data_IF_344438763776
#
_entry.id   IF_344438763776
#
_cell.length_a   1.000
_cell.length_b   1.000
_cell.length_c   1.000
_cell.angle_alpha   90.00
_cell.angle_beta   90.00
_cell.angle_gamma   90.00
#
_symmetry.space_group_name_H-M   'P 1'
#
loop_
_entity.id
_entity.type
_entity.pdbx_description
1 polymer ?
#
# COMPACT_ATOMS: atom_id res chain seq x y z
N UNK A 1 20.51 -3.21 -18.00
CA UNK A 1 21.07 -2.47 -16.43
C UNK A 1 21.05 -2.59 -15.41
N UNK A 2 22.00 -2.84 -14.62
CA UNK A 2 22.16 -3.40 -13.24
C UNK A 2 21.03 -2.34 -12.19
N UNK A 3 20.20 -3.33 -11.50
CA UNK A 3 19.11 -2.70 -10.74
C UNK A 3 19.49 -3.71 -9.39
N UNK A 4 17.97 -2.84 -8.40
CA UNK A 4 17.39 -3.73 -7.24
C UNK A 4 16.66 -3.82 -7.25
N UNK A 5 15.40 -4.88 -6.47
CA UNK A 5 14.30 -4.55 -6.65
C UNK A 5 13.77 -3.27 -5.54
N UNK A 6 14.39 -2.74 -4.88
CA UNK A 6 14.30 -1.66 -3.87
C UNK A 6 14.39 -0.25 -4.78
N UNK A 7 15.04 -0.10 -5.36
CA UNK A 7 15.15 0.82 -6.31
C UNK A 7 14.49 0.56 -7.95
N UNK A 8 13.88 -0.14 -8.36
CA UNK A 8 12.78 -0.21 -8.91
C UNK A 8 11.20 0.17 -8.25
N UNK A 9 11.15 0.18 -7.13
CA UNK A 9 9.74 -0.12 -6.48
C UNK A 9 10.34 2.21 -6.14
N UNK A 10 11.19 2.08 -6.14
CA UNK A 10 11.11 3.92 -5.84
C UNK A 10 11.10 4.32 -7.05
N UNK A 11 11.89 4.14 -8.28
CA UNK A 11 11.39 4.52 -9.23
C UNK A 11 9.92 4.31 -9.41
N UNK A 12 8.98 3.31 -9.55
CA UNK A 12 7.75 2.91 -10.01
C UNK A 12 7.09 3.90 -9.45
N UNK A 13 7.58 4.44 -7.94
CA UNK A 13 6.75 4.82 -6.79
C UNK A 13 6.59 6.87 -7.54
N UNK A 14 7.65 6.56 -7.90
CA UNK A 14 7.78 8.57 -8.22
C UNK A 14 7.16 8.68 -9.49
N UNK A 15 7.10 7.61 -10.81
CA UNK A 15 6.27 7.59 -12.00
C UNK A 15 5.07 7.81 -11.51
N UNK A 16 4.71 6.87 -10.70
CA UNK A 16 3.25 7.23 -10.29
C UNK A 16 2.46 8.10 -9.86
N UNK A 17 3.58 9.15 -9.15
CA UNK A 17 2.91 10.10 -8.72
C UNK A 17 3.09 11.35 -10.31
N UNK A 18 3.90 11.55 -10.76
CA UNK A 18 4.61 11.88 -11.91
C UNK A 18 2.96 11.82 -13.20
N UNK A 19 2.86 10.48 -13.03
CA UNK A 19 1.47 9.92 -14.14
C UNK A 19 0.14 10.72 -13.41
N UNK A 20 0.00 10.15 -12.07
CA UNK A 20 -1.06 11.72 -11.43
C UNK A 20 -1.10 12.68 -11.90
N UNK A 21 -0.16 13.25 -11.37
CA UNK A 21 -0.43 14.65 -11.48
C UNK A 21 -0.41 14.95 -13.58
N UNK A 22 0.62 14.16 -14.12
CA UNK A 22 -0.12 14.28 -15.63
C UNK A 22 -1.86 14.16 -16.05
N UNK A 23 -2.28 13.48 -14.91
CA UNK A 23 -3.72 12.92 -15.42
C UNK A 23 -4.38 14.23 -14.80
N UNK A 24 -4.41 14.65 -13.43
CA UNK A 24 -4.28 15.87 -13.27
C UNK A 24 -4.49 17.28 -13.91
N UNK A 25 -3.19 17.46 -14.57
CA UNK A 25 -3.23 18.38 -15.79
C UNK A 25 -3.74 18.21 -17.15
N UNK A 26 -4.26 17.32 -17.51
CA UNK A 26 -4.99 17.06 -18.98
C UNK A 26 -6.35 17.54 -18.43
N UNK A 27 -6.74 16.79 -17.30
CA UNK A 27 -8.07 17.49 -16.96
C UNK A 27 -8.11 18.81 -16.70
N UNK A 28 -7.19 20.01 -16.44
CA UNK A 28 -7.51 21.10 -16.51
C UNK A 28 -7.16 21.54 -17.75
N UNK A 29 -6.42 21.26 -18.45
CA UNK A 29 -6.28 21.74 -20.23
C UNK A 29 -7.21 20.78 -20.88
N UNK A 30 -8.23 20.28 -20.73
CA UNK A 30 -9.25 19.66 -21.54
C UNK A 30 -10.14 20.64 -22.85
N UNK A 31 -10.01 21.95 -22.07
CA UNK A 31 -11.01 23.14 -23.06
C UNK A 31 -10.69 24.31 -22.87
N UNK A 32 -10.38 24.91 -24.17
CA UNK A 32 -10.07 26.49 -23.99
C UNK A 32 -11.00 26.69 -24.14
N UNK A 33 -10.78 28.32 -23.80
CA UNK A 33 -12.00 28.99 -23.39
C UNK A 33 -11.72 30.31 -24.45
N UNK A 34 -12.92 30.85 -24.92
CA UNK A 34 -13.00 31.69 -25.97
C UNK A 34 -14.49 32.78 -25.70
N UNK A 35 -14.18 33.94 -26.48
CA UNK A 35 -15.43 34.96 -26.20
C UNK A 35 -15.92 34.74 -27.53
N UNK A 36 -17.55 34.52 -27.90
CA UNK A 36 -18.07 34.25 -28.89
C UNK A 36 -18.94 35.98 -28.33
N UNK A 37 -19.00 37.17 -29.74
CA UNK A 37 -20.01 38.05 -29.79
C UNK A 37 -21.29 38.21 -30.01
N UNK A 38 -21.98 38.56 -30.31
CA UNK A 38 -23.91 38.50 -31.06
C UNK A 38 -23.42 38.16 -32.15
N UNK A 39 -22.14 38.77 -32.85
CA UNK A 39 -22.50 39.06 -34.73
C UNK A 39 -21.34 37.97 -35.01
N UNK A 40 -21.20 37.10 -34.22
CA UNK A 40 -20.34 35.69 -34.26
C UNK A 40 -19.08 35.85 -34.43
N UNK A 41 -18.52 36.58 -34.26
CA UNK A 41 -17.09 36.61 -34.01
C UNK A 41 -16.38 35.91 -32.65
N UNK A 42 -15.33 35.20 -32.91
CA UNK A 42 -14.55 34.89 -32.07
C UNK A 42 -13.58 35.29 -31.33
N UNK A 43 -12.73 35.60 -29.96
CA UNK A 43 -11.89 35.77 -29.58
C UNK A 43 -11.34 34.70 -28.84
N UNK A 44 -10.49 33.97 -28.94
CA UNK A 44 -9.30 33.16 -28.28
C UNK A 44 -9.05 33.78 -27.00
N UNK A 45 -9.39 33.28 -25.69
CA UNK A 45 -8.79 33.89 -24.54
C UNK A 45 -7.72 32.68 -23.87
N UNK A 46 -8.28 31.62 -23.52
CA UNK A 46 -6.73 30.42 -23.24
C UNK A 46 -7.06 29.59 -24.46
N UNK A 47 -5.78 29.46 -24.40
CA UNK A 47 -5.28 28.46 -25.18
C UNK A 47 -4.88 27.33 -25.08
N UNK A 48 -5.25 26.06 -24.11
CA UNK A 48 -4.42 24.68 -23.84
C UNK A 48 -3.88 23.42 -24.71
N UNK A 49 -3.95 23.79 -26.41
CA UNK A 49 -4.07 22.77 -26.93
C UNK A 49 -2.57 22.09 -27.39
N UNK A 50 -1.83 23.36 -27.00
CA UNK A 50 -0.34 22.18 -26.42
C UNK A 50 0.48 21.65 -25.41
N UNK A 51 -0.39 22.61 -24.68
CA UNK A 51 0.23 21.71 -22.58
C UNK A 51 -0.83 20.39 -22.76
N UNK A 52 -2.15 20.70 -23.42
CA UNK A 52 -3.05 19.00 -23.42
C UNK A 52 -1.76 18.08 -24.02
N UNK A 53 -1.60 18.44 -25.71
CA UNK A 53 -0.66 17.08 -25.97
C UNK A 53 0.56 17.02 -25.33
N UNK A 54 1.41 17.57 -25.03
CA UNK A 54 2.43 17.51 -23.86
C UNK A 54 2.36 16.93 -22.78
N UNK A 55 1.18 17.13 -22.20
CA UNK A 55 0.54 16.68 -21.13
C UNK A 55 0.08 14.72 -21.45
N UNK A 56 -0.46 14.80 -22.51
CA UNK A 56 -0.88 13.24 -22.92
C UNK A 56 0.13 12.97 -23.35
N UNK A 57 1.39 12.85 -24.20
CA UNK A 57 2.43 12.40 -24.39
C UNK A 57 3.20 11.52 -23.08
N UNK A 58 3.17 12.53 -22.27
CA UNK A 58 4.16 12.21 -21.13
C UNK A 58 3.40 11.38 -20.12
N UNK A 59 1.85 11.31 -19.97
CA UNK A 59 0.86 10.45 -19.40
C UNK A 59 1.29 8.77 -20.15
N UNK A 60 1.41 8.90 -20.97
CA UNK A 60 1.28 7.80 -21.81
C UNK A 60 2.50 7.41 -21.73
N UNK A 61 3.93 7.75 -21.80
CA UNK A 61 5.41 7.20 -21.71
C UNK A 61 5.20 7.04 -20.50
N UNK A 62 4.46 7.76 -19.06
CA UNK A 62 4.69 7.36 -17.84
C UNK A 62 4.29 5.86 -17.53
N UNK A 63 2.68 5.91 -18.33
CA UNK A 63 1.50 4.44 -18.10
C UNK A 63 2.80 3.37 -18.47
N UNK A 64 3.34 3.29 -20.06
CA UNK A 64 4.12 2.35 -20.25
C UNK A 64 5.61 1.94 -19.81
N UNK A 65 6.14 2.96 -18.73
CA UNK A 65 7.26 2.76 -17.72
C UNK A 65 6.97 2.09 -16.73
N UNK A 66 5.49 2.55 -16.34
CA UNK A 66 5.01 1.62 -14.86
C UNK A 66 4.84 0.60 -14.89
N UNK A 67 4.22 -0.01 -16.69
CA UNK A 67 3.80 -0.95 -16.93
C UNK A 67 5.42 -1.88 -17.10
N UNK A 68 5.75 -1.80 -17.48
CA UNK A 68 7.32 -2.36 -18.26
C UNK A 68 8.02 -2.62 -16.18
N UNK A 69 7.81 -1.78 -15.51
CA UNK A 69 8.94 -2.00 -14.50
C UNK A 69 7.75 -2.62 -13.23
N UNK A 70 6.96 -2.46 -13.42
CA UNK A 70 6.42 -3.57 -12.58
C UNK A 70 6.14 -4.93 -12.64
N UNK A 71 6.10 -5.06 -14.07
CA UNK A 71 6.14 -6.63 -14.75
C UNK A 71 6.89 -7.34 -14.16
N UNK A 72 8.91 -6.76 -14.27
CA UNK A 72 9.71 -7.28 -13.57
C UNK A 72 9.88 -7.21 -12.18
N UNK A 73 9.59 -6.26 -11.49
CA UNK A 73 9.17 -6.78 -10.05
C UNK A 73 8.56 -8.04 -9.43
N UNK A 74 6.95 -7.97 -10.61
CA UNK A 74 6.52 -9.18 -10.27
C UNK A 74 6.77 -10.24 -10.30
N UNK A 75 7.52 -10.66 -11.79
CA UNK A 75 8.56 -11.52 -12.04
C UNK A 75 9.30 -11.62 -10.70
N UNK A 76 9.83 -11.14 -10.62
CA UNK A 76 11.58 -11.36 -9.67
C UNK A 76 10.63 -11.75 -8.65
N UNK A 77 9.46 -10.88 -7.64
CA UNK A 77 9.27 -11.91 -6.51
C UNK A 77 8.77 -12.85 -6.60
N UNK A 78 8.05 -13.04 -7.45
CA UNK A 78 8.10 -14.85 -7.59
C UNK A 78 8.89 -15.92 -7.81
N UNK A 79 10.41 -15.43 -8.04
CA UNK A 79 11.59 -16.12 -8.61
C UNK A 79 12.40 -16.14 -7.19
N UNK A 80 12.57 -14.95 -6.55
CA UNK A 80 13.43 -14.81 -5.03
C UNK A 80 12.84 -15.83 -4.57
N UNK A 81 13.75 -16.58 -4.01
CA UNK A 81 13.20 -17.09 -2.73
C UNK A 81 13.99 -16.59 -1.19
N UNK A 82 13.01 -17.32 0.05
CA UNK A 82 13.74 -16.95 1.27
C UNK A 82 14.83 -18.35 1.71
N UNK A 83 14.89 -17.68 2.78
CA UNK A 83 15.94 -19.37 3.02
C UNK A 83 14.96 -20.42 3.69
N UNK A 84 13.71 -20.07 3.67
CA UNK A 84 13.08 -21.39 3.79
C UNK A 84 12.43 -21.75 2.57
N UNK A 85 12.81 -21.50 1.03
CA UNK A 85 12.16 -21.91 0.38
C UNK A 85 11.12 -21.78 -0.51
N UNK A 86 10.12 -20.51 0.18
CA UNK A 86 9.37 -19.55 -0.50
C UNK A 86 9.22 -18.56 -0.75
N UNK A 87 8.91 -18.12 -1.94
CA UNK A 87 8.98 -16.90 -3.09
C UNK A 87 8.87 -15.49 -2.10
N UNK A 88 9.18 -14.51 -2.64
CA UNK A 88 8.98 -13.37 -2.17
C UNK A 88 7.43 -12.54 -1.80
N UNK A 89 6.62 -13.33 -3.00
CA UNK A 89 5.22 -13.10 -3.06
C UNK A 89 4.58 -14.07 -1.88
N UNK A 90 5.10 -15.01 -2.06
CA UNK A 90 4.73 -16.05 -0.61
C UNK A 90 4.83 -15.52 0.39
N UNK A 91 5.85 -15.11 0.75
CA UNK A 91 6.27 -14.37 2.26
C UNK A 91 5.65 -13.30 2.28
N UNK A 92 5.26 -12.15 1.45
CA UNK A 92 4.20 -10.94 1.63
C UNK A 92 2.97 -11.49 1.98
N UNK A 93 2.60 -12.29 1.62
CA UNK A 93 0.93 -13.18 1.57
C UNK A 93 1.20 -13.25 2.87
N UNK A 94 1.57 -14.11 3.45
CA UNK A 94 1.48 -14.41 4.56
C UNK A 94 1.91 -13.91 6.10
N UNK A 95 2.90 -12.56 5.71
CA UNK A 95 2.84 -11.49 6.70
C UNK A 95 1.63 -11.15 6.87
N UNK A 96 1.20 -10.73 5.62
CA UNK A 96 -0.39 -9.78 5.89
C UNK A 96 -1.60 -10.85 6.72
N UNK A 97 -1.18 -11.77 6.62
CA UNK A 97 -2.08 -12.54 7.60
C UNK A 97 -1.57 -12.21 8.71
N UNK A 98 -0.30 -12.83 9.05
CA UNK A 98 0.62 -12.93 10.47
C UNK A 98 -0.30 -11.80 11.14
N UNK A 99 -0.17 -10.20 10.24
CA UNK A 99 -0.45 -8.97 10.82
C UNK A 99 -1.65 -8.85 11.26
N UNK A 100 -2.68 -9.44 10.30
CA UNK A 100 -3.96 -9.33 10.94
C UNK A 100 -4.13 -10.35 12.11
N UNK A 101 -3.41 -11.17 12.01
CA UNK A 101 -3.73 -12.13 13.66
C UNK A 101 -2.68 -11.67 14.81
N UNK A 102 -1.72 -10.89 14.43
CA UNK A 102 -1.29 -10.15 15.36
C UNK A 102 -2.20 -8.88 15.87
N UNK A 103 -2.68 -8.18 15.20
CA UNK A 103 -4.05 -7.45 15.73
C UNK A 103 -4.73 -7.47 16.40
N UNK A 104 -5.31 -8.99 16.38
CA UNK A 104 -6.57 -9.55 17.15
C UNK A 104 -6.23 -9.77 18.40
N UNK A 105 -4.70 -10.74 18.27
CA UNK A 105 -3.81 -10.34 19.77
C UNK A 105 -3.93 -9.57 20.93
N UNK A 106 -3.31 -8.56 19.92
CA UNK A 106 -3.23 -7.09 20.45
C UNK A 106 -4.29 -6.77 21.27
N UNK A 107 -5.93 -7.01 20.60
CA UNK A 107 -7.01 -6.49 20.95
C UNK A 107 -7.65 -7.41 21.73
N UNK A 108 -7.05 -8.54 22.07
CA UNK A 108 -7.60 -9.55 23.26
C UNK A 108 -6.81 -9.31 24.15
N UNK A 109 -5.13 -8.65 24.25
CA UNK A 109 -4.44 -8.44 25.24
C UNK A 109 -4.39 -6.89 26.10
N UNK A 110 -5.87 -6.33 25.42
CA UNK A 110 -6.30 -5.10 25.69
C UNK A 110 -7.48 -5.59 27.01
N UNK A 111 -8.19 -6.62 26.85
CA UNK A 111 -9.20 -6.89 27.61
C UNK A 111 -8.78 -7.23 29.19
N UNK A 112 -9.71 -6.58 30.15
CA UNK A 112 -9.69 -7.31 31.66
C UNK A 112 -10.60 -7.70 32.26
N UNK A 113 -10.41 -8.26 33.41
CA UNK A 113 -11.86 -8.53 34.05
C UNK A 113 -12.20 -7.08 34.76
N UNK A 114 -13.81 -7.40 34.95
CA UNK A 114 -14.62 -6.21 35.46
C UNK A 114 -15.08 -6.39 36.27
N UNK A 115 -15.99 -5.53 37.14
CA UNK A 115 -16.85 -5.92 38.15
C UNK A 115 -17.28 -4.55 38.63
N UNK A 116 -18.50 -4.46 38.28
CA UNK A 116 -19.49 -3.21 38.35
C UNK A 116 -20.88 -3.67 39.38
N UNK A 117 -21.16 -2.51 40.45
CA UNK A 117 -22.28 -3.12 40.65
C UNK A 117 -23.43 -2.79 40.12
N UNK A 118 -24.55 -3.41 40.22
CA UNK A 118 -25.82 -2.96 39.66
C UNK A 118 -27.12 -2.91 40.77
N UNK A 119 -27.55 -1.90 40.96
CA UNK A 119 -29.16 -1.17 41.72
C UNK A 119 -29.94 -1.14 41.27
N UNK A 120 -30.84 -2.16 41.45
CA UNK A 120 -32.12 -2.06 40.99
C UNK A 120 -33.05 -1.94 42.71
N UNK A 121 -34.03 -1.46 41.90
CA UNK A 121 -34.96 -1.24 43.11
C UNK A 121 -35.40 -2.13 44.47
N UNK A 122 -35.28 -3.32 44.46
CA UNK A 122 -35.00 -3.82 45.71
C UNK A 122 -34.14 -5.05 46.02
N UNK A 123 -33.08 -4.71 45.23
CA UNK A 123 -32.11 -5.79 45.15
C UNK A 123 -30.15 -4.65 44.72
N UNK A 124 -29.06 -5.07 44.91
CA UNK A 124 -28.16 -5.04 44.57
C UNK A 124 -27.17 -6.13 44.15
N UNK A 125 -26.23 -6.64 43.60
CA UNK A 125 -25.66 -7.60 43.13
C UNK A 125 -24.13 -6.84 42.05
N UNK A 126 -23.14 -7.99 42.09
CA UNK A 126 -22.21 -7.54 41.05
C UNK A 126 -22.09 -8.37 39.83
N UNK A 127 -22.59 -7.52 38.98
CA UNK A 127 -22.54 -8.50 37.80
C UNK A 127 -21.09 -8.08 37.07
N UNK A 128 -19.95 -9.32 37.10
CA UNK A 128 -18.61 -9.71 36.99
C UNK A 128 -18.53 -10.05 36.14
N UNK A 129 -17.68 -9.96 35.13
CA UNK A 129 -17.33 -10.14 33.47
C UNK A 129 -15.32 -10.93 33.83
N UNK A 130 -15.25 -11.86 33.69
CA UNK A 130 -14.25 -13.13 33.03
C UNK A 130 -13.78 -13.16 32.05
N UNK A 131 -12.56 -13.12 31.99
CA UNK A 131 -11.74 -13.50 30.76
C UNK A 131 -11.37 -14.87 30.27
N UNK A 132 -12.36 -15.63 29.15
CA UNK A 132 -12.36 -16.76 28.80
C UNK A 132 -11.35 -17.67 27.99
N UNK A 133 -10.21 -17.20 28.48
CA UNK A 133 -8.60 -17.32 27.89
C UNK A 133 -7.46 -16.65 28.62
N UNK A 134 -6.56 -17.43 28.77
CA UNK A 134 -5.59 -17.47 29.32
C UNK A 134 -4.93 -16.25 28.44
N UNK A 135 -4.40 -15.60 28.95
CA UNK A 135 -3.72 -14.27 28.84
C UNK A 135 -2.25 -14.55 28.39
N UNK A 136 -1.73 -15.41 28.98
CA UNK A 136 -0.37 -15.47 29.19
C UNK A 136 -0.06 -16.41 27.41
N UNK A 137 -1.28 -17.26 27.12
CA UNK A 137 -0.44 -17.87 26.11
C UNK A 137 -1.46 -16.75 24.75
N UNK A 138 -1.88 -16.12 24.63
CA UNK A 138 -2.16 -14.68 24.14
C UNK A 138 -0.73 -14.17 23.78
N UNK A 139 -0.29 -13.87 24.71
CA UNK A 139 0.71 -12.71 24.51
C UNK A 139 1.92 -13.92 24.19
N UNK A 140 2.23 -15.14 24.30
CA UNK A 140 3.30 -16.20 23.68
C UNK A 140 2.88 -16.10 22.43
N UNK A 141 1.91 -16.27 21.55
CA UNK A 141 1.62 -16.16 20.42
C UNK A 141 1.68 -15.06 19.50
N UNK A 142 1.35 -14.26 20.36
CA UNK A 142 1.63 -12.73 19.61
C UNK A 142 3.26 -12.82 19.59
N UNK A 143 4.00 -13.05 20.76
CA UNK A 143 5.41 -12.79 20.46
C UNK A 143 5.89 -13.64 19.43
N UNK A 144 5.66 -14.45 19.38
CA UNK A 144 5.87 -15.98 18.61
C UNK A 144 5.92 -15.27 16.86
N UNK A 145 4.63 -14.46 16.93
CA UNK A 145 4.31 -14.08 15.43
C UNK A 145 4.62 -12.59 14.93
N UNK A 146 4.96 -12.19 16.13
CA UNK A 146 6.18 -10.93 15.70
C UNK A 146 7.32 -11.08 15.77
N UNK A 147 8.21 -12.24 15.93
CA UNK A 147 9.47 -12.50 15.71
C UNK A 147 9.29 -13.56 14.24
N UNK A 148 8.06 -14.22 13.95
CA UNK A 148 7.82 -14.34 12.38
C UNK A 148 8.03 -13.51 11.44
N UNK A 149 7.52 -12.37 12.11
CA UNK A 149 7.31 -11.21 10.78
C UNK A 149 8.65 -10.44 10.75
N UNK A 150 9.08 -10.43 11.83
CA UNK A 150 10.42 -9.27 11.85
C UNK A 150 11.38 -10.18 11.23
N UNK A 151 11.65 -11.74 11.17
CA UNK A 151 12.48 -12.71 10.62
C UNK A 151 12.22 -12.24 8.96
N UNK A 152 11.13 -12.56 8.72
CA UNK A 152 10.51 -12.65 7.55
C UNK A 152 10.37 -11.14 6.50
N UNK A 153 10.30 -10.05 7.09
CA UNK A 153 10.59 -8.75 6.54
C UNK A 153 12.08 -8.34 6.43
N UNK A 154 13.02 -9.25 7.27
CA UNK A 154 14.35 -8.78 7.31
C UNK A 154 14.91 -9.68 6.02
N UNK A 155 14.51 -10.71 5.80
CA UNK A 155 14.55 -11.69 4.87
C UNK A 155 14.23 -10.97 3.43
N UNK A 156 13.40 -10.36 3.27
CA UNK A 156 12.40 -9.92 2.26
C UNK A 156 13.33 -8.66 1.83
N UNK A 157 14.16 -7.77 3.12
CA UNK A 157 14.56 -6.38 2.58
C UNK A 157 15.77 -6.96 1.93
N UNK A 158 16.90 -7.90 2.77
CA UNK A 158 17.75 -8.41 1.75
C UNK A 158 18.02 -8.64 0.41
N UNK A 159 16.61 -9.61 0.40
CA UNK A 159 16.56 -9.94 -1.28
C UNK A 159 16.23 -8.56 -2.12
N UNK A 160 15.40 -7.51 -1.54
CA UNK A 160 15.17 -6.56 -2.23
C UNK A 160 16.57 -5.77 -2.50
N UNK A 161 17.34 -5.57 -1.96
CA UNK A 161 18.74 -4.91 -2.03
C UNK A 161 19.83 -5.89 -3.24
N UNK A 162 19.10 -6.73 -3.08
CA UNK A 162 20.16 -8.12 -4.08
C UNK A 162 19.84 -7.76 -5.53
N UNK A 163 21.22 -7.45 -6.41
CA UNK A 163 21.61 -6.66 -7.63
C UNK A 163 21.02 -7.65 -8.65
N UNK A 164 20.58 -7.22 -9.57
CA UNK A 164 20.09 -7.63 -10.63
C UNK A 164 20.45 -7.14 -12.10
N UNK A 165 20.40 -7.77 -13.17
CA UNK A 165 20.07 -7.12 -14.86
C UNK A 165 18.85 -7.38 -15.40
N UNK A 166 18.39 -6.39 -16.08
CA UNK A 166 17.37 -6.12 -16.52
C UNK A 166 17.51 -5.27 -17.56
N UNK A 167 16.74 -5.37 -18.90
CA UNK A 167 15.95 -4.61 -20.08
C UNK A 167 14.91 -4.23 -19.73
N UNK A 168 14.85 -3.03 -19.57
CA UNK A 168 14.09 -1.85 -19.60
C UNK A 168 13.77 -0.39 -20.72
#
# INVERSE_FOLDING_TARGET
MVTNLASLMSIVSEEEKKFSNYGFNLRSYAYNTLIQKLDGRENLTENYKKDFEKYYDELNKAQEKIIKIKKVIYEKNNSFKLSDGRTIQEAIVENTILRKVKHYYESLLEKRDSKKRITEVNNSYFECKTLNYNVQNIQNKYDEIEKKIQKTDFEISKLNSKEFEVDL
#
